data_IF_708400653731
#
_entry.id   IF_708400653731
#
_cell.length_a   1.000
_cell.length_b   1.000
_cell.length_c   1.000
_cell.angle_alpha   90.00
_cell.angle_beta   90.00
_cell.angle_gamma   90.00
#
_symmetry.space_group_name_H-M   'P 1'
#
loop_
_entity.id
_entity.type
_entity.pdbx_description
1 polymer ?
#
# COMPACT_ATOMS: atom_id res chain seq x y z
N UNK A 1 -6.54 7.63 -17.02
CA UNK A 1 -6.61 6.18 -16.94
C UNK A 1 -5.71 5.99 -16.11
N UNK A 2 -5.28 5.38 -14.95
CA UNK A 2 -4.36 5.31 -13.92
C UNK A 2 -3.71 3.54 -14.44
N UNK A 3 -2.73 3.64 -14.40
CA UNK A 3 -2.07 2.37 -15.06
C UNK A 3 -1.18 1.87 -13.65
N UNK A 4 -1.25 0.57 -13.30
CA UNK A 4 0.56 -0.17 -12.71
C UNK A 4 0.90 -0.20 -13.35
N UNK A 5 2.23 0.42 -13.13
CA UNK A 5 3.59 0.14 -13.77
C UNK A 5 3.86 -1.19 -13.16
N UNK A 6 4.37 -1.12 -12.16
CA UNK A 6 5.13 -1.91 -11.60
C UNK A 6 3.99 -2.18 -10.16
N UNK A 7 3.59 -3.51 -9.91
CA UNK A 7 2.62 -4.17 -9.23
C UNK A 7 3.14 -4.16 -7.30
N UNK A 8 2.65 -4.57 -6.37
CA UNK A 8 3.02 -5.19 -5.11
C UNK A 8 3.89 -6.46 -5.65
N UNK A 9 4.47 -6.73 -4.75
CA UNK A 9 4.88 -8.25 -4.37
C UNK A 9 5.22 -8.20 -3.22
N UNK A 10 4.89 -9.80 -3.08
CA UNK A 10 4.85 -10.20 -1.72
C UNK A 10 6.58 -9.99 -0.54
N UNK A 11 6.14 -9.68 0.54
CA UNK A 11 7.28 -9.67 1.50
C UNK A 11 7.25 -10.27 2.81
N UNK A 12 8.39 -11.02 2.98
CA UNK A 12 8.62 -11.92 4.44
C UNK A 12 9.91 -10.83 5.05
N UNK A 13 8.89 -11.29 6.53
CA UNK A 13 10.21 -10.21 7.26
C UNK A 13 10.65 -11.27 8.62
N UNK A 14 10.85 -10.99 9.59
CA UNK A 14 11.09 -11.56 10.83
C UNK A 14 10.78 -10.48 12.01
N UNK A 15 10.41 -11.03 13.24
CA UNK A 15 9.52 -9.92 14.20
C UNK A 15 10.23 -8.84 14.40
N UNK A 16 9.79 -7.47 14.44
CA UNK A 16 10.73 -6.59 14.44
C UNK A 16 11.75 -5.90 13.46
N UNK A 17 11.98 -6.57 12.43
CA UNK A 17 12.21 -5.81 10.97
C UNK A 17 11.05 -5.39 10.33
N UNK A 18 11.85 -4.31 9.92
CA UNK A 18 11.07 -3.27 8.30
C UNK A 18 10.54 -3.76 7.40
N UNK A 19 9.35 -3.65 6.79
CA UNK A 19 9.06 -4.04 5.57
C UNK A 19 9.04 -3.01 4.46
N UNK A 20 9.18 -3.32 3.55
CA UNK A 20 8.98 -2.05 2.64
C UNK A 20 8.45 -2.71 1.09
N UNK A 21 6.91 -1.75 1.26
CA UNK A 21 6.48 -2.15 -0.26
C UNK A 21 6.08 -0.80 -1.02
N UNK A 22 6.45 -1.09 -2.38
CA UNK A 22 6.38 -0.08 -3.33
C UNK A 22 5.30 -0.12 -4.51
N UNK A 23 4.88 0.60 -5.14
CA UNK A 23 4.14 0.45 -6.41
C UNK A 23 4.29 1.79 -7.43
N UNK A 24 4.65 1.53 -8.24
CA UNK A 24 4.54 2.26 -9.40
C UNK A 24 3.60 2.73 -10.21
N UNK A 25 3.35 3.91 -10.77
CA UNK A 25 1.67 4.36 -11.21
C UNK A 25 2.26 5.22 -12.31
N UNK A 26 1.26 4.85 -13.35
CA UNK A 26 1.51 5.66 -14.72
C UNK A 26 1.30 7.29 -14.83
N UNK A 27 0.92 7.30 -13.14
CA UNK A 27 0.79 8.97 -13.11
C UNK A 27 1.29 9.41 -12.07
N UNK A 28 1.83 10.67 -11.90
CA UNK A 28 2.58 11.32 -10.67
C UNK A 28 0.95 12.11 -10.28
N UNK A 29 1.86 12.63 -9.39
CA UNK A 29 0.70 13.48 -8.19
C UNK A 29 -0.66 12.68 -8.14
N UNK A 30 -0.78 11.83 -7.54
CA UNK A 30 -1.95 10.99 -7.37
C UNK A 30 -1.40 10.61 -6.06
N UNK A 31 -3.05 10.38 -4.99
CA UNK A 31 -2.79 10.24 -3.75
C UNK A 31 -3.80 8.92 -4.09
N UNK A 32 -3.13 7.85 -3.31
CA UNK A 32 -3.39 6.76 -2.83
C UNK A 32 -3.87 6.40 -1.50
N UNK A 33 -4.16 5.00 -1.66
CA UNK A 33 -4.54 4.73 0.39
C UNK A 33 -4.05 3.04 0.19
N UNK A 34 -3.26 2.94 1.22
CA UNK A 34 -2.48 1.87 1.73
C UNK A 34 -3.46 0.98 2.93
N UNK A 35 -3.81 -0.20 2.67
CA UNK A 35 -4.93 -1.04 3.76
C UNK A 35 -4.14 -2.30 4.21
N UNK A 36 -3.83 -2.83 5.29
CA UNK A 36 -3.21 -3.77 5.64
C UNK A 36 -4.25 -4.20 6.52
N UNK A 37 -4.52 -5.66 6.02
CA UNK A 37 -5.55 -6.82 6.38
C UNK A 37 -7.05 -5.80 6.15
N UNK A 38 -7.36 -5.23 5.12
CA UNK A 38 -8.22 -4.83 4.94
C UNK A 38 -8.43 -2.98 5.61
N UNK A 39 -7.92 -2.74 6.71
CA UNK A 39 -8.24 -1.88 7.54
C UNK A 39 -6.84 -0.46 6.94
N UNK A 40 -7.45 0.59 6.66
CA UNK A 40 -6.73 1.69 6.17
C UNK A 40 -5.77 2.06 7.45
N UNK A 41 -4.41 2.48 6.43
CA UNK A 41 -3.01 2.54 7.04
C UNK A 41 -2.79 4.24 7.26
N UNK A 42 -2.66 4.89 8.34
CA UNK A 42 -2.00 6.29 8.53
C UNK A 42 -0.98 6.13 9.04
N UNK A 43 -0.39 7.80 8.03
CA UNK A 43 1.11 7.75 8.88
C UNK A 43 1.13 8.09 10.76
N UNK A 44 2.35 7.13 11.04
CA UNK A 44 2.71 6.85 12.58
C UNK A 44 3.97 6.58 12.54
N UNK A 45 4.66 6.56 13.77
CA UNK A 45 6.04 6.31 13.67
C UNK A 45 6.44 5.55 13.12
N UNK A 46 5.63 3.91 13.42
CA UNK A 46 5.79 2.74 13.15
C UNK A 46 5.34 2.35 11.39
N UNK A 47 4.57 3.23 10.70
CA UNK A 47 3.84 3.16 9.41
C UNK A 47 4.24 4.81 8.87
N UNK A 48 5.58 4.09 8.10
CA UNK A 48 5.72 5.77 6.62
C UNK A 48 4.92 5.52 5.41
N UNK A 49 4.61 6.31 5.27
CA UNK A 49 3.36 6.53 4.00
C UNK A 49 4.44 7.76 2.60
N UNK A 50 5.11 7.30 1.71
CA UNK A 50 5.90 8.40 0.81
C UNK A 50 5.02 7.90 -0.66
N UNK A 51 5.03 9.42 -0.93
CA UNK A 51 4.48 10.06 -2.31
C UNK A 51 5.82 10.33 -2.92
N UNK A 52 5.99 9.29 -4.15
CA UNK A 52 7.92 10.19 -4.61
C UNK A 52 7.29 10.32 -6.06
N UNK A 53 7.12 11.06 -6.66
CA UNK A 53 6.76 11.30 -8.10
C UNK A 53 5.23 9.86 -8.45
N UNK A 54 5.82 9.47 -9.38
CA UNK A 54 4.93 8.16 -9.90
C UNK A 54 5.05 6.83 -8.31
N UNK A 55 6.03 6.76 -7.80
CA UNK A 55 6.05 5.74 -6.70
C UNK A 55 5.54 5.82 -5.59
N UNK A 56 4.57 5.02 -5.18
CA UNK A 56 4.24 5.25 -3.95
C UNK A 56 4.97 4.24 -2.56
N UNK A 57 5.64 4.31 -1.91
CA UNK A 57 5.77 3.50 -0.75
C UNK A 57 6.05 3.59 0.50
N UNK A 58 5.35 2.17 1.23
CA UNK A 58 4.98 1.96 2.20
C UNK A 58 6.03 1.40 3.46
N UNK A 59 6.11 1.88 4.06
CA UNK A 59 7.27 1.43 5.34
C UNK A 59 6.49 0.56 6.53
N UNK A 60 6.83 -0.30 6.82
CA UNK A 60 6.64 -0.69 8.17
C UNK A 60 7.26 -1.41 9.04
N UNK A 61 7.75 -0.36 9.99
CA UNK A 61 8.67 -0.67 10.92
C UNK A 61 7.88 -1.72 11.99
N UNK A 62 8.86 -2.61 12.98
CA UNK A 62 8.82 -3.38 14.19
C UNK A 62 7.98 -4.30 13.69
N UNK A 63 7.92 -4.75 12.65
CA UNK A 63 6.46 -5.86 12.41
C UNK A 63 6.22 -6.64 13.30
N UNK A 64 5.15 -7.25 13.23
CA UNK A 64 4.93 -7.99 14.99
C UNK A 64 3.95 -9.41 14.08
N UNK A 65 3.60 -10.24 14.19
CA UNK A 65 3.39 -11.89 14.17
C UNK A 65 1.93 -11.16 13.20
N UNK A 66 0.91 -10.70 14.15
CA UNK A 66 -0.39 -10.25 14.00
C UNK A 66 -0.53 -9.33 12.75
N UNK A 67 0.13 -9.15 11.89
CA UNK A 67 0.23 -8.11 11.16
C UNK A 67 0.32 -8.73 9.58
N UNK A 68 0.62 -10.13 10.01
CA UNK A 68 0.67 -11.17 9.02
C UNK A 68 -0.57 -11.16 8.16
N UNK A 69 -0.80 -10.54 6.65
CA UNK A 69 -1.92 -10.13 5.94
C UNK A 69 -1.68 -10.04 4.54
N UNK A 70 -3.00 -9.53 3.97
CA UNK A 70 -2.65 -8.79 2.85
C UNK A 70 -2.75 -7.22 2.85
N UNK A 71 -1.52 -6.86 2.18
CA UNK A 71 -1.42 -5.28 2.35
C UNK A 71 -2.21 -5.08 0.79
N UNK A 72 -2.68 -3.74 0.63
CA UNK A 72 -3.06 -3.52 -0.72
C UNK A 72 -3.27 -2.03 -1.02
N UNK A 73 -2.96 -1.76 -2.52
CA UNK A 73 -3.14 -0.59 -2.51
C UNK A 73 -3.65 0.22 -3.18
N UNK A 74 -4.63 1.79 -2.85
CA UNK A 74 -5.48 1.97 -4.13
C UNK A 74 -5.47 3.84 -4.61
N UNK A 75 -5.63 3.88 -5.96
CA UNK A 75 -5.33 5.51 -6.36
C UNK A 75 -6.29 5.58 -7.36
N UNK A 76 -6.93 6.29 -7.64
CA UNK A 76 -7.01 7.56 -6.63
C UNK A 76 -8.17 7.31 -5.72
N UNK A 77 -8.78 7.76 -4.76
CA UNK A 77 -9.29 7.39 -3.70
C UNK A 77 -10.77 7.26 -4.13
N UNK A 78 -11.18 6.67 -4.39
CA UNK A 78 -13.23 6.90 -5.24
C UNK A 78 -13.91 7.52 -4.15
N UNK A 79 -14.54 8.67 -4.23
CA UNK A 79 -15.61 9.46 -3.44
C UNK A 79 -16.56 8.97 -3.61
N UNK A 80 -17.93 8.50 -3.27
CA UNK A 80 -19.32 8.90 -3.94
C UNK A 80 -19.63 9.99 -5.03
N UNK A 81 -19.13 10.96 -4.43
CA UNK A 81 -18.82 12.46 -4.73
C UNK A 81 -18.65 12.24 -6.35
N UNK A 82 -18.11 11.22 -7.05
CA UNK A 82 -17.64 11.09 -9.03
C UNK A 82 -18.96 11.19 -9.52
N UNK A 83 -20.27 11.38 -8.73
CA UNK A 83 -21.15 11.88 -9.94
C UNK A 83 -22.07 10.30 -10.91
N UNK A 84 -21.84 9.36 -10.06
CA UNK A 84 -22.06 8.06 -10.21
C UNK A 84 -21.41 7.31 -11.35
N UNK A 85 -20.16 8.05 -11.72
CA UNK A 85 -19.44 7.33 -12.62
C UNK A 85 -18.56 6.17 -12.25
N UNK A 86 -17.94 5.31 -12.55
CA UNK A 86 -17.56 4.37 -12.70
C UNK A 86 -15.68 4.78 -11.96
N UNK A 87 -15.78 4.32 -11.09
CA UNK A 87 -14.52 5.31 -10.43
C UNK A 87 -13.01 3.89 -10.99
N UNK A 88 -11.83 4.73 -12.28
CA UNK A 88 -11.37 3.48 -12.32
C UNK A 88 -10.02 3.67 -11.14
N UNK A 89 -9.76 3.08 -10.15
CA UNK A 89 -8.64 2.47 -9.65
C UNK A 89 -7.92 2.24 -10.71
N UNK A 90 -6.25 2.11 -9.83
CA UNK A 90 -5.40 1.63 -10.39
C UNK A 90 -5.23 0.54 -8.47
N UNK A 91 -5.41 -0.69 -8.66
CA UNK A 91 -5.14 -1.25 -7.68
C UNK A 91 -3.76 -2.31 -7.35
N UNK A 92 -3.14 -2.91 -5.94
CA UNK A 92 -2.63 -4.17 -5.86
C UNK A 92 -2.54 -4.57 -5.10
N UNK A 93 -2.16 -5.82 -4.57
CA UNK A 93 -2.06 -6.28 -3.52
C UNK A 93 -0.96 -6.90 -3.23
N UNK A 94 -0.39 -7.45 -2.26
CA UNK A 94 0.40 -8.59 -2.25
C UNK A 94 0.55 -9.00 -0.73
N UNK A 95 0.75 -10.01 -0.42
CA UNK A 95 1.38 -10.51 1.08
C UNK A 95 2.17 -10.15 1.76
N UNK A 96 2.17 -9.90 3.20
CA UNK A 96 2.95 -9.45 4.24
C UNK A 96 2.99 -10.57 5.23
N UNK A 97 4.16 -11.36 5.20
CA UNK A 97 4.46 -12.55 6.33
C UNK A 97 5.28 -11.93 7.14
N UNK A 98 5.18 -11.94 8.46
CA UNK A 98 6.26 -11.79 9.98
C UNK A 98 5.99 -13.04 10.51
N UNK A 99 7.33 -13.58 9.91
CA UNK A 99 8.41 -14.77 11.08
C UNK A 99 8.80 -14.71 12.28
N UNK A 100 8.48 -15.41 13.19
CA UNK A 100 9.51 -15.94 14.06
C UNK A 100 10.93 -16.22 14.38
N UNK A 101 11.65 -15.87 14.55
CA UNK A 101 13.01 -16.07 14.62
C UNK A 101 13.34 -17.84 15.08
#
# INVERSE_FOLDING_TARGET
LIEVEKPLYGVEVFVGETAHFEIELSEPDVHGQWKLKGQPLTASPDCEIIEDGKKHILILHNCQLGMTGEVSFQAPLCTWEVWGRECLMAKSAANLKVKEL
#
